data_IF_477535424920
#
_entry.id   IF_477535424920
#
_cell.length_a   1.000
_cell.length_b   1.000
_cell.length_c   1.000
_cell.angle_alpha   90.00
_cell.angle_beta   90.00
_cell.angle_gamma   90.00
#
_symmetry.space_group_name_H-M   'P 1'
#
loop_
_entity.id
_entity.type
_entity.pdbx_description
1 polymer ?
#
# COMPACT_ATOMS: atom_id res chain seq x y z
N UNK A 1 -73.81 -2.12 -56.58
CA UNK A 1 -72.58 -2.60 -56.29
C UNK A 1 -72.16 -2.26 -54.83
N UNK A 2 -72.25 -3.21 -53.94
CA UNK A 2 -72.20 -2.98 -52.74
C UNK A 2 -70.62 -3.33 -52.30
N UNK A 3 -69.77 -3.03 -52.00
CA UNK A 3 -68.00 -2.91 -51.31
C UNK A 3 -69.18 -3.89 -50.13
N UNK A 4 -68.51 -4.47 -49.96
CA UNK A 4 -68.45 -5.32 -48.40
C UNK A 4 -67.08 -5.02 -47.72
N UNK A 5 -66.79 -3.86 -46.52
CA UNK A 5 -65.41 -4.17 -45.88
C UNK A 5 -65.38 -5.15 -44.90
N UNK A 6 -64.50 -6.13 -44.59
CA UNK A 6 -64.31 -7.17 -43.55
C UNK A 6 -63.25 -6.11 -42.58
N UNK A 7 -63.56 -6.06 -41.12
CA UNK A 7 -62.55 -5.37 -40.22
C UNK A 7 -62.28 -6.87 -39.34
N UNK A 8 -61.04 -6.96 -39.80
CA UNK A 8 -59.81 -8.30 -39.27
C UNK A 8 -59.72 -7.68 -37.84
N UNK A 9 -60.68 -7.87 -36.80
CA UNK A 9 -59.77 -7.87 -35.59
C UNK A 9 -58.64 -8.95 -35.04
N UNK A 10 -57.33 -8.07 -35.20
CA UNK A 10 -56.08 -8.25 -34.78
C UNK A 10 -56.39 -8.40 -32.95
N UNK A 11 -56.13 -9.21 -32.62
CA UNK A 11 -56.57 -9.55 -30.89
C UNK A 11 -55.28 -9.71 -30.70
N UNK A 12 -54.31 -8.85 -29.83
CA UNK A 12 -53.03 -8.63 -29.18
C UNK A 12 -53.14 -9.30 -28.10
N UNK A 13 -52.71 -10.38 -28.17
CA UNK A 13 -52.30 -11.27 -26.71
C UNK A 13 -50.88 -10.58 -25.81
N UNK A 14 -51.25 -9.28 -25.39
CA UNK A 14 -50.17 -8.97 -24.24
C UNK A 14 -49.86 -9.73 -23.14
N UNK A 15 -48.76 -11.02 -23.36
CA UNK A 15 -48.48 -12.32 -22.17
C UNK A 15 -47.73 -10.68 -21.13
N UNK A 16 -48.32 -10.17 -20.21
CA UNK A 16 -47.70 -9.71 -18.90
C UNK A 16 -47.08 -10.81 -18.13
N UNK A 17 -45.72 -10.57 -18.47
CA UNK A 17 -44.40 -11.56 -17.85
C UNK A 17 -44.62 -10.30 -16.77
N UNK A 18 -45.34 -11.71 -15.58
CA UNK A 18 -45.04 -11.22 -13.84
C UNK A 18 -44.31 -11.63 -13.42
N UNK A 19 -42.91 -10.56 -13.46
CA UNK A 19 -41.40 -10.89 -12.39
C UNK A 19 -42.29 -11.15 -11.27
N UNK A 20 -42.13 -12.29 -10.83
CA UNK A 20 -42.19 -13.13 -9.74
C UNK A 20 -40.65 -12.52 -9.10
N UNK A 21 -41.54 -10.93 -7.71
CA UNK A 21 -39.77 -11.08 -6.82
C UNK A 21 -39.91 -11.77 -5.81
N UNK A 22 -39.43 -12.82 -6.02
CA UNK A 22 -39.00 -13.71 -5.10
C UNK A 22 -38.46 -12.96 -3.81
N UNK A 23 -39.67 -12.82 -2.80
CA UNK A 23 -39.16 -12.47 -1.25
C UNK A 23 -37.89 -13.12 -0.91
N UNK A 24 -36.88 -12.68 -0.42
CA UNK A 24 -36.10 -13.44 0.16
C UNK A 24 -36.77 -12.83 1.74
N UNK A 25 -37.39 -14.67 2.07
CA UNK A 25 -38.30 -14.39 3.93
C UNK A 25 -37.21 -15.68 4.44
N UNK A 26 -35.46 -15.66 3.74
CA UNK A 26 -34.69 -16.54 4.54
C UNK A 26 -34.14 -15.18 5.58
N UNK A 27 -34.03 -15.20 6.84
CA UNK A 27 -33.47 -14.28 7.37
C UNK A 27 -33.04 -15.52 7.68
N UNK A 28 -31.85 -15.19 7.47
CA UNK A 28 -30.15 -16.20 7.97
C UNK A 28 -30.15 -15.39 9.32
N UNK A 29 -30.55 -15.93 10.23
CA UNK A 29 -30.15 -14.89 11.71
C UNK A 29 -28.71 -15.99 11.97
N UNK A 30 -27.96 -14.86 11.54
CA UNK A 30 -26.40 -15.11 11.72
C UNK A 30 -26.41 -15.15 13.41
N UNK A 31 -26.00 -16.13 14.27
CA UNK A 31 -25.93 -15.87 15.29
C UNK A 31 -25.11 -15.30 15.45
N UNK A 32 -25.48 -13.78 16.51
CA UNK A 32 -24.45 -13.24 17.34
C UNK A 32 -23.48 -13.62 17.76
N UNK A 33 -22.01 -13.34 17.66
CA UNK A 33 -21.09 -13.53 18.71
C UNK A 33 -21.17 -14.26 20.05
N UNK A 34 -21.39 -15.13 20.57
CA UNK A 34 -21.72 -15.56 22.02
C UNK A 34 -20.70 -15.31 23.10
N UNK A 35 -19.84 -14.22 22.60
CA UNK A 35 -18.65 -13.97 23.33
C UNK A 35 -17.89 -12.86 22.26
N UNK A 36 -17.27 -11.24 23.19
CA UNK A 36 -16.76 -11.41 22.42
C UNK A 36 -15.47 -11.77 22.30
N UNK A 37 -14.44 -12.73 21.46
CA UNK A 37 -13.35 -13.37 21.64
C UNK A 37 -12.66 -12.09 21.56
N UNK A 38 -11.95 -11.64 22.59
CA UNK A 38 -10.45 -10.91 23.05
C UNK A 38 -9.59 -11.56 21.85
N UNK A 39 -9.73 -10.48 21.16
CA UNK A 39 -8.53 -10.56 19.59
C UNK A 39 -7.38 -10.31 20.58
N UNK A 40 -6.71 -11.21 20.83
CA UNK A 40 -5.14 -11.30 21.07
C UNK A 40 -3.97 -10.84 20.04
N UNK A 41 -3.54 -10.10 20.45
CA UNK A 41 -2.58 -9.44 19.21
C UNK A 41 -1.29 -10.56 19.62
N UNK A 42 -0.48 -10.92 18.33
CA UNK A 42 0.58 -11.76 18.32
C UNK A 42 1.97 -11.63 18.49
N UNK A 43 3.12 -12.08 18.36
CA UNK A 43 3.99 -11.84 18.52
C UNK A 43 4.97 -11.72 17.14
N UNK A 44 5.18 -10.38 16.80
CA UNK A 44 6.08 -10.01 14.78
C UNK A 44 7.01 -11.36 14.76
N UNK A 45 7.76 -11.61 16.13
CA UNK A 45 8.78 -12.79 16.01
C UNK A 45 8.55 -14.08 15.45
N UNK A 46 7.42 -14.33 15.78
CA UNK A 46 6.80 -15.64 15.30
C UNK A 46 6.38 -15.66 13.42
N UNK A 47 6.58 -14.44 12.91
CA UNK A 47 5.70 -14.82 11.77
C UNK A 47 6.96 -14.96 10.83
N UNK A 48 6.87 -16.29 10.02
CA UNK A 48 7.59 -16.49 9.42
C UNK A 48 7.10 -17.00 7.92
N UNK A 49 8.36 -16.34 6.87
CA UNK A 49 7.75 -16.52 5.53
C UNK A 49 8.09 -18.28 5.08
N UNK A 50 7.87 -18.37 4.22
CA UNK A 50 8.36 -20.00 3.18
C UNK A 50 9.97 -19.71 2.95
N UNK A 51 10.39 -20.52 2.93
CA UNK A 51 12.19 -20.74 2.72
C UNK A 51 12.07 -19.97 0.90
N UNK A 52 12.64 -19.69 0.90
CA UNK A 52 13.39 -19.03 -0.51
C UNK A 52 14.25 -17.97 -0.22
N UNK A 53 14.48 -17.08 -1.34
CA UNK A 53 15.23 -16.29 -1.71
C UNK A 53 15.11 -14.75 -0.86
N UNK A 54 13.92 -14.59 -0.93
CA UNK A 54 13.52 -13.33 0.09
C UNK A 54 13.11 -14.04 1.04
N UNK A 55 13.87 -13.20 2.52
CA UNK A 55 13.01 -13.18 3.69
C UNK A 55 12.69 -11.69 4.21
N UNK A 56 11.59 -11.92 4.78
CA UNK A 56 11.13 -10.87 5.31
C UNK A 56 11.63 -9.85 6.10
N UNK A 57 11.42 -8.46 6.02
CA UNK A 57 12.31 -7.52 6.97
C UNK A 57 11.48 -8.31 8.26
N UNK A 58 12.20 -7.92 9.43
CA UNK A 58 11.90 -7.97 10.78
C UNK A 58 11.37 -6.62 11.18
N UNK A 59 10.41 -6.67 12.31
CA UNK A 59 9.71 -5.51 12.45
C UNK A 59 10.70 -4.99 14.04
N UNK A 60 11.02 -4.04 13.90
CA UNK A 60 12.22 -3.49 14.89
C UNK A 60 11.73 -3.49 16.27
N UNK A 61 10.00 -3.92 16.57
CA UNK A 61 9.01 -3.10 17.33
C UNK A 61 7.77 -4.05 17.72
N UNK A 62 7.14 -4.56 18.39
CA UNK A 62 5.76 -4.95 18.91
C UNK A 62 5.09 -3.86 18.20
N UNK A 63 3.29 -5.05 17.82
CA UNK A 63 2.39 -4.72 16.96
C UNK A 63 1.64 -3.40 17.73
N UNK A 64 1.93 -2.98 19.65
CA UNK A 64 1.13 -1.97 20.48
C UNK A 64 2.39 -0.76 19.98
N UNK A 65 3.53 -0.89 19.38
CA UNK A 65 4.12 0.10 19.62
C UNK A 65 3.93 1.29 18.92
N UNK A 66 3.27 1.31 18.24
CA UNK A 66 2.42 2.38 17.22
C UNK A 66 1.11 3.20 17.86
N UNK A 67 0.94 2.45 18.90
CA UNK A 67 -0.33 3.10 19.46
C UNK A 67 0.02 4.78 19.49
N UNK A 68 -1.15 5.21 19.71
CA UNK A 68 -2.51 5.22 19.04
C UNK A 68 -2.51 5.35 17.61
N UNK A 69 -1.19 6.08 16.85
CA UNK A 69 -1.10 6.02 15.24
C UNK A 69 -1.29 5.20 14.70
N UNK A 70 -1.30 4.14 14.66
CA UNK A 70 -1.54 2.76 14.08
C UNK A 70 -1.75 1.60 15.39
N UNK A 71 -2.92 1.47 14.74
CA UNK A 71 -3.58 0.24 16.08
C UNK A 71 -2.72 -1.22 15.49
N UNK A 72 -2.49 -2.20 16.77
CA UNK A 72 -2.39 -3.14 16.85
C UNK A 72 -2.69 -3.94 15.87
N UNK A 73 -4.02 -4.07 15.92
CA UNK A 73 -4.76 -4.85 14.89
C UNK A 73 -4.50 -5.21 13.55
N UNK A 74 -4.52 -3.56 13.11
CA UNK A 74 -4.12 -3.01 11.78
C UNK A 74 -2.47 -3.75 11.54
N UNK A 75 -1.66 -2.97 12.52
CA UNK A 75 -0.29 -3.41 12.28
C UNK A 75 -0.06 -4.99 12.33
N UNK A 76 -0.56 -6.20 12.90
CA UNK A 76 -0.16 -7.40 13.20
C UNK A 76 -0.71 -7.97 11.71
N UNK A 77 -2.09 -7.66 11.49
CA UNK A 77 -2.80 -8.32 10.05
C UNK A 77 -2.01 -8.09 8.58
N UNK A 78 -1.50 -6.17 8.89
CA UNK A 78 -0.80 -5.91 8.01
C UNK A 78 0.86 -6.31 7.35
N UNK A 79 1.17 -6.35 8.62
CA UNK A 79 2.53 -7.38 8.35
C UNK A 79 2.51 -8.89 8.87
N UNK A 80 1.85 -9.37 9.36
CA UNK A 80 2.08 -11.21 9.69
C UNK A 80 0.78 -11.68 9.20
N UNK A 81 0.08 -10.85 7.76
CA UNK A 81 -0.39 -11.59 6.43
C UNK A 81 -0.51 -11.22 5.09
N UNK A 82 -0.35 -9.79 5.43
CA UNK A 82 -0.46 -9.04 3.65
C UNK A 82 0.72 -9.22 3.01
N UNK A 83 1.99 -8.65 4.22
CA UNK A 83 3.26 -8.37 3.50
C UNK A 83 3.84 -9.92 3.29
N UNK A 84 3.63 -10.75 4.54
CA UNK A 84 4.19 -12.42 4.18
C UNK A 84 3.51 -13.14 2.85
N UNK A 85 2.17 -12.64 2.59
CA UNK A 85 1.96 -13.08 1.64
C UNK A 85 2.56 -13.06 0.22
N UNK A 86 3.20 -11.46 0.13
CA UNK A 86 3.82 -11.03 -0.63
C UNK A 86 5.07 -11.56 -0.76
N UNK A 87 5.64 -11.80 -0.01
CA UNK A 87 6.86 -12.51 0.22
C UNK A 87 7.20 -13.69 -0.10
N UNK A 88 5.76 -14.58 0.07
CA UNK A 88 5.74 -15.81 0.01
C UNK A 88 5.48 -16.05 -1.78
N UNK A 89 4.61 -15.31 -2.20
CA UNK A 89 4.25 -15.54 -3.44
C UNK A 89 5.68 -15.10 -4.44
N UNK A 90 6.37 -14.04 -4.24
CA UNK A 90 7.65 -13.17 -4.56
C UNK A 90 8.41 -14.76 -4.34
N UNK A 91 8.68 -15.12 -3.76
CA UNK A 91 9.76 -16.15 -3.75
C UNK A 91 9.38 -17.38 -4.53
N UNK A 92 7.86 -17.71 -4.78
CA UNK A 92 7.65 -18.85 -5.76
C UNK A 92 7.69 -18.23 -7.27
N UNK A 93 7.25 -16.39 -7.43
CA UNK A 93 7.63 -16.19 -8.64
C UNK A 93 9.61 -16.13 -9.41
N UNK A 94 10.11 -16.55 -8.16
CA UNK A 94 11.46 -15.99 -8.69
C UNK A 94 12.55 -17.33 -8.82
N UNK A 95 11.56 -18.70 -8.37
CA UNK A 95 12.35 -19.74 -7.94
C UNK A 95 12.72 -19.70 -9.52
N UNK A 96 13.89 -19.37 -10.19
CA UNK A 96 15.06 -20.14 -11.44
C UNK A 96 15.65 -19.01 -11.13
N UNK A 97 17.30 -19.79 -11.53
CA UNK A 97 18.45 -19.45 -11.35
C UNK A 97 18.95 -17.92 -11.82
N UNK A 98 18.19 -17.41 -12.98
CA UNK A 98 18.61 -16.22 -13.62
C UNK A 98 17.48 -14.92 -12.40
N UNK A 99 16.60 -15.13 -11.52
CA UNK A 99 16.10 -14.41 -10.65
C UNK A 99 16.44 -14.43 -9.71
N UNK A 100 16.82 -15.74 -8.99
CA UNK A 100 17.04 -15.82 -7.55
C UNK A 100 18.80 -14.75 -7.27
N UNK A 101 19.00 -15.02 -8.31
CA UNK A 101 20.59 -14.15 -8.27
C UNK A 101 20.25 -12.70 -8.39
N UNK A 102 19.34 -12.13 -8.56
CA UNK A 102 19.09 -10.26 -8.66
C UNK A 102 18.51 -10.31 -7.09
N UNK A 103 18.95 -8.80 -6.88
CA UNK A 103 18.38 -8.05 -5.83
C UNK A 103 17.27 -7.71 -6.29
N UNK A 104 16.02 -7.54 -5.50
CA UNK A 104 14.94 -7.06 -5.17
C UNK A 104 14.48 -5.45 -6.05
N UNK A 105 15.57 -4.80 -5.94
CA UNK A 105 15.88 -3.51 -6.85
C UNK A 105 16.00 -4.12 -8.12
N UNK A 106 17.05 -5.15 -8.53
CA UNK A 106 17.19 -5.33 -9.67
C UNK A 106 16.01 -5.92 -10.52
N UNK A 107 15.26 -7.29 -10.04
CA UNK A 107 14.14 -7.52 -10.38
C UNK A 107 13.20 -6.39 -10.70
N UNK A 108 12.91 -5.37 -9.73
CA UNK A 108 12.34 -3.85 -9.85
C UNK A 108 12.44 -3.03 -11.05
N UNK A 109 13.56 -3.24 -11.35
CA UNK A 109 14.15 -2.35 -12.81
C UNK A 109 14.34 -3.30 -13.80
N UNK A 110 14.18 -4.68 -13.57
CA UNK A 110 14.46 -4.83 -14.91
C UNK A 110 13.04 -5.83 -15.36
N UNK A 111 12.58 -6.72 -14.65
CA UNK A 111 11.93 -7.68 -14.88
C UNK A 111 10.83 -7.49 -14.69
N UNK A 112 10.26 -6.60 -13.67
CA UNK A 112 8.50 -6.09 -13.11
C UNK A 112 7.56 -5.18 -14.21
N UNK A 113 8.55 -4.88 -15.27
CA UNK A 113 8.17 -4.44 -16.30
C UNK A 113 6.98 -5.21 -17.18
N UNK A 114 7.75 -6.27 -17.37
CA UNK A 114 7.13 -7.55 -18.20
C UNK A 114 6.34 -8.53 -17.57
N UNK A 115 6.87 -8.48 -16.72
CA UNK A 115 5.32 -9.40 -16.04
C UNK A 115 4.75 -8.78 -14.72
N UNK A 116 3.41 -8.64 -14.99
CA UNK A 116 2.39 -8.21 -14.11
C UNK A 116 2.18 -9.01 -12.74
N UNK A 117 2.51 -9.89 -12.68
CA UNK A 117 2.40 -10.72 -11.56
C UNK A 117 3.62 -10.39 -10.56
N UNK A 118 4.61 -10.57 -10.85
CA UNK A 118 6.26 -10.55 -10.58
C UNK A 118 6.18 -8.82 -10.06
N UNK A 119 5.63 -7.69 -11.01
CA UNK A 119 5.64 -6.62 -10.64
C UNK A 119 5.18 -6.24 -9.54
N UNK A 120 3.95 -6.64 -9.49
CA UNK A 120 2.88 -7.07 -8.05
C UNK A 120 3.56 -7.26 -6.47
N UNK A 121 3.83 -8.91 -6.81
CA UNK A 121 4.76 -9.32 -5.68
C UNK A 121 5.93 -8.68 -5.43
N UNK A 122 6.58 -8.18 -6.25
CA UNK A 122 8.00 -7.69 -5.92
C UNK A 122 7.77 -6.74 -5.25
N UNK A 123 6.72 -5.81 -6.03
CA UNK A 123 6.28 -4.24 -5.62
C UNK A 123 5.76 -4.38 -4.25
N UNK A 124 5.25 -5.09 -4.08
CA UNK A 124 4.63 -5.56 -2.61
C UNK A 124 5.28 -5.71 -1.49
N UNK A 125 6.43 -6.86 -2.00
CA UNK A 125 7.36 -7.32 -1.36
C UNK A 125 8.39 -5.66 -0.43
N UNK A 126 8.73 -5.24 -1.54
CA UNK A 126 9.86 -4.12 -1.34
C UNK A 126 9.08 -3.08 -1.06
N UNK A 127 7.40 -2.60 -1.46
CA UNK A 127 7.09 -1.59 0.00
C UNK A 127 6.91 -1.45 1.11
N UNK A 128 6.29 -2.92 1.60
CA UNK A 128 5.66 -3.14 2.96
C UNK A 128 6.59 -3.29 3.53
N UNK A 129 8.32 -3.85 3.49
CA UNK A 129 9.46 -4.05 3.98
C UNK A 129 9.93 -2.70 4.01
N UNK A 130 10.03 -1.54 3.26
CA UNK A 130 10.27 -0.89 3.22
C UNK A 130 9.58 0.33 3.87
N UNK A 131 8.22 0.04 3.99
CA UNK A 131 7.54 0.94 4.65
C UNK A 131 7.72 0.78 6.45
N UNK A 132 7.69 -0.27 6.74
CA UNK A 132 7.84 -0.60 8.31
C UNK A 132 8.97 -0.88 8.74
N UNK A 133 10.21 -0.71 8.19
CA UNK A 133 11.70 0.01 8.83
C UNK A 133 11.40 1.40 8.11
N UNK A 134 10.79 1.72 7.96
CA UNK A 134 10.54 3.71 8.04
C UNK A 134 10.05 4.39 9.39
N UNK A 135 9.63 3.05 10.40
CA UNK A 135 7.86 3.39 11.24
C UNK A 135 9.32 3.44 12.58
N UNK A 136 8.68 4.53 13.58
CA UNK A 136 9.31 3.66 14.70
C UNK A 136 8.63 4.55 16.26
N UNK A 137 8.42 4.13 17.39
CA UNK A 137 7.63 4.65 18.65
C UNK A 137 8.24 5.56 19.10
N UNK A 138 9.49 6.11 18.85
CA UNK A 138 10.42 6.75 19.34
C UNK A 138 10.75 7.79 18.08
N UNK A 139 9.61 8.31 17.34
CA UNK A 139 9.61 9.49 15.96
C UNK A 139 10.30 10.44 16.76
N UNK A 140 11.39 11.20 16.44
CA UNK A 140 11.47 12.70 16.26
C UNK A 140 10.71 13.66 15.81
N UNK A 141 9.71 14.70 15.55
CA UNK A 141 8.92 15.32 15.13
C UNK A 141 9.40 15.55 13.61
N UNK A 142 10.73 15.38 13.71
CA UNK A 142 11.16 16.39 12.24
C UNK A 142 12.93 15.83 12.14
N UNK A 143 12.93 15.59 10.61
CA UNK A 143 14.60 15.31 10.58
C UNK A 143 15.25 16.44 11.46
N UNK A 144 16.67 16.09 11.41
CA UNK A 144 18.17 16.81 11.63
C UNK A 144 19.24 16.97 10.77
N UNK A 145 19.91 17.92 10.95
CA UNK A 145 20.72 17.51 10.22
C UNK A 145 20.91 17.87 8.60
N UNK A 146 21.88 17.14 7.68
CA UNK A 146 21.61 17.28 6.19
C UNK A 146 20.41 17.03 5.56
N UNK A 147 19.66 16.04 5.90
CA UNK A 147 18.15 16.04 5.55
C UNK A 147 17.41 17.22 5.81
N UNK A 148 17.36 17.74 6.72
CA UNK A 148 16.21 18.86 7.54
C UNK A 148 16.91 20.05 6.42
N UNK A 149 18.08 20.39 5.98
CA UNK A 149 18.40 21.52 5.38
C UNK A 149 18.61 20.98 3.95
N UNK A 150 18.21 19.62 3.44
CA UNK A 150 17.24 19.40 1.82
C UNK A 150 16.07 19.86 1.65
N UNK A 151 15.17 19.26 3.29
CA UNK A 151 14.15 19.68 2.95
C UNK A 151 13.46 21.37 2.78
N UNK A 152 14.86 21.68 3.83
CA UNK A 152 14.11 23.37 3.48
C UNK A 152 14.46 23.89 1.85
N UNK A 153 15.72 23.66 1.37
CA UNK A 153 16.16 23.70 -0.06
C UNK A 153 15.10 23.47 -1.07
N UNK A 154 14.38 22.52 -0.63
CA UNK A 154 13.72 21.90 -2.02
C UNK A 154 12.24 22.28 -1.84
N UNK A 155 11.34 22.49 -0.34
CA UNK A 155 10.24 22.63 0.05
C UNK A 155 9.98 24.25 0.27
N UNK A 156 11.18 24.96 1.05
CA UNK A 156 10.98 25.96 1.87
C UNK A 156 11.03 25.71 3.45
N UNK A 157 10.28 25.06 3.84
CA UNK A 157 9.78 24.49 5.05
C UNK A 157 9.79 23.28 5.27
N UNK A 158 9.86 22.43 6.45
CA UNK A 158 9.12 21.30 6.71
C UNK A 158 7.48 21.01 7.18
N UNK A 159 6.97 22.07 7.07
CA UNK A 159 5.30 22.06 6.95
C UNK A 159 5.47 22.17 5.55
N UNK A 160 5.71 23.31 4.62
CA UNK A 160 5.53 23.01 3.02
C UNK A 160 5.52 21.41 2.63
N UNK A 161 6.81 20.77 2.47
CA UNK A 161 7.36 19.29 2.74
C UNK A 161 6.14 18.55 3.10
N UNK A 162 5.66 18.67 4.47
CA UNK A 162 4.34 17.95 4.99
C UNK A 162 2.86 18.03 4.11
N UNK A 163 2.95 19.22 3.80
CA UNK A 163 1.67 19.73 3.17
C UNK A 163 1.36 18.98 1.89
N UNK A 164 2.67 18.72 1.16
CA UNK A 164 2.96 18.63 -0.03
C UNK A 164 3.20 17.05 -0.10
N UNK A 165 3.71 15.98 1.14
CA UNK A 165 3.37 15.02 0.97
C UNK A 165 1.90 14.23 1.71
N UNK A 166 1.11 15.53 2.17
CA UNK A 166 -0.07 14.90 2.55
C UNK A 166 -0.96 14.85 1.20
N UNK A 167 -0.71 15.99 0.60
CA UNK A 167 -1.32 16.37 -0.83
C UNK A 167 -1.23 15.11 -1.83
N UNK A 168 0.23 14.58 -1.96
CA UNK A 168 0.04 13.98 -3.02
C UNK A 168 -0.09 12.09 -2.17
N UNK A 169 -0.34 12.16 -0.98
CA UNK A 169 -1.44 10.95 -0.39
C UNK A 169 -2.52 10.85 -0.45
N UNK A 170 -3.39 12.29 -0.31
CA UNK A 170 -5.27 12.28 -0.46
C UNK A 170 -5.26 12.11 -1.76
N UNK A 171 -4.37 12.90 -3.32
CA UNK A 171 -4.76 12.40 -4.30
C UNK A 171 -4.59 11.51 -4.85
N UNK A 172 -3.34 10.17 -4.35
CA UNK A 172 -3.80 9.28 -4.48
C UNK A 172 -4.99 8.12 -4.89
N UNK A 173 -5.40 8.72 -6.23
CA UNK A 173 -6.86 7.73 -6.64
C UNK A 173 -6.93 6.36 -5.88
N UNK A 174 -7.58 5.90 -5.30
CA UNK A 174 -7.76 4.03 -5.39
C UNK A 174 -6.44 3.72 -4.18
N UNK A 175 -5.94 2.73 -4.39
CA UNK A 175 -4.92 1.78 -4.22
C UNK A 175 -3.59 2.86 -4.14
N UNK A 176 -2.37 2.59 -3.63
CA UNK A 176 -1.14 3.09 -3.94
C UNK A 176 -0.06 3.24 -2.65
N UNK A 177 0.68 4.55 -3.00
CA UNK A 177 1.41 4.57 -1.85
C UNK A 177 2.21 6.19 -2.34
N UNK A 178 2.49 7.03 -0.89
CA UNK A 178 3.23 8.13 -1.12
C UNK A 178 4.73 7.97 -0.72
N UNK A 179 5.47 8.76 -1.40
CA UNK A 179 6.54 8.82 -1.31
C UNK A 179 7.65 10.05 -1.41
N UNK A 180 8.57 10.23 -0.59
CA UNK A 180 9.62 10.76 -0.21
C UNK A 180 10.79 10.16 -1.27
N UNK A 181 11.61 11.01 -2.37
CA UNK A 181 12.22 10.61 -3.15
C UNK A 181 13.70 11.58 -3.61
N UNK A 182 14.77 10.78 -3.43
CA UNK A 182 15.88 11.46 -4.37
C UNK A 182 16.43 11.25 -5.29
N UNK A 183 15.70 12.31 -6.47
CA UNK A 183 15.76 11.96 -7.92
C UNK A 183 17.55 12.25 -8.02
N UNK A 184 17.37 12.08 -10.00
CA UNK A 184 18.67 11.95 -10.40
C UNK A 184 19.90 13.12 -10.40
N UNK A 185 18.67 14.01 -10.14
CA UNK A 185 19.74 15.57 -10.06
C UNK A 185 20.13 15.53 -8.46
N UNK A 186 20.06 15.07 -7.96
CA UNK A 186 20.24 15.52 -6.32
C UNK A 186 19.02 15.96 -5.35
N UNK A 187 18.21 16.45 -6.10
CA UNK A 187 16.79 17.05 -5.67
C UNK A 187 15.54 16.29 -4.35
N UNK A 188 14.99 16.31 -3.65
CA UNK A 188 14.46 15.88 -3.22
C UNK A 188 13.01 16.15 -3.49
N UNK A 189 12.35 14.94 -3.76
CA UNK A 189 10.80 14.92 -4.41
C UNK A 189 9.40 14.37 -3.66
N UNK A 190 8.49 14.98 -4.05
CA UNK A 190 7.70 13.97 -3.51
C UNK A 190 6.37 14.08 -4.43
N UNK A 191 5.80 12.83 -4.33
CA UNK A 191 4.70 11.83 -5.33
C UNK A 191 4.00 10.32 -4.94
N UNK A 192 3.16 10.11 -6.36
CA UNK A 192 2.47 9.14 -5.58
C UNK A 192 2.81 7.81 -6.56
N UNK A 193 2.62 6.71 -6.17
CA UNK A 193 2.93 5.47 -7.50
C UNK A 193 0.91 4.54 -6.87
N UNK A 194 0.27 4.08 -8.36
CA UNK A 194 -0.61 3.63 -8.04
C UNK A 194 -0.22 2.01 -7.59
N UNK A 195 -1.32 0.81 -6.97
CA UNK A 195 -1.06 -0.18 -6.92
C UNK A 195 0.47 0.01 -5.37
N UNK A 196 0.93 -1.56 -5.90
CA UNK A 196 1.79 -1.83 -5.96
C UNK A 196 3.16 -1.50 -6.67
N UNK A 197 2.84 -0.17 -7.70
CA UNK A 197 4.31 0.33 -8.45
C UNK A 197 5.35 1.03 -7.29
N UNK A 198 6.46 1.44 -7.85
CA UNK A 198 7.07 2.61 -7.07
C UNK A 198 7.79 2.92 -7.44
N UNK A 199 9.14 4.17 -7.36
CA UNK A 199 9.75 4.91 -8.03
C UNK A 199 10.88 4.33 -8.44
N UNK A 200 11.47 3.24 -7.94
CA UNK A 200 12.46 2.41 -8.55
C UNK A 200 12.06 1.82 -10.01
N UNK A 201 10.72 1.50 -10.35
CA UNK A 201 10.30 0.53 -11.17
C UNK A 201 10.48 1.63 -12.89
N UNK A 202 10.51 1.13 -14.22
CA UNK A 202 11.32 2.04 -15.12
C UNK A 202 9.94 2.73 -15.88
N UNK A 203 8.55 2.35 -15.76
CA UNK A 203 7.14 2.46 -15.70
C UNK A 203 6.41 3.48 -14.78
N UNK A 204 7.00 3.83 -13.33
CA UNK A 204 6.35 4.39 -12.27
C UNK A 204 7.30 6.02 -13.40
N UNK A 205 5.82 6.69 -12.84
CA UNK A 205 5.73 8.44 -13.45
C UNK A 205 6.95 9.21 -12.57
N UNK A 206 6.85 9.01 -11.09
CA UNK A 206 7.61 9.52 -10.43
C UNK A 206 8.93 8.48 -9.98
N UNK A 207 10.12 8.80 -10.50
CA UNK A 207 11.42 7.97 -10.30
C UNK A 207 12.38 8.69 -9.38
N UNK A 208 13.33 8.02 -9.14
CA UNK A 208 14.30 8.15 -7.98
C UNK A 208 14.56 7.01 -6.66
N UNK A 209 15.39 7.27 -5.55
CA UNK A 209 15.69 6.53 -5.00
C UNK A 209 14.89 6.78 -3.88
N UNK A 210 13.84 5.85 -3.47
CA UNK A 210 12.92 6.23 -2.21
C UNK A 210 13.80 6.86 -0.59
N UNK A 211 13.07 7.40 -0.04
CA UNK A 211 13.56 7.42 1.18
C UNK A 211 12.44 7.12 1.77
N UNK A 212 11.56 7.86 1.95
CA UNK A 212 10.13 7.58 2.84
C UNK A 212 9.14 6.78 2.08
N UNK A 213 7.89 6.16 2.21
CA UNK A 213 6.73 5.56 1.73
C UNK A 213 5.55 6.01 3.01
N UNK A 214 4.27 5.71 2.29
CA UNK A 214 3.62 5.64 3.09
C UNK A 214 2.59 5.19 2.36
N UNK A 215 1.47 3.67 2.79
CA UNK A 215 1.18 3.15 2.42
C UNK A 215 -0.60 3.75 2.48
N UNK A 216 -1.35 4.10 1.54
CA UNK A 216 -2.41 4.39 1.37
C UNK A 216 -3.39 3.45 0.72
N UNK A 217 -3.41 2.41 0.22
CA UNK A 217 -4.36 1.76 0.63
C UNK A 217 -5.02 1.61 1.90
N UNK A 218 -6.22 1.27 1.52
CA UNK A 218 -7.53 1.28 2.67
C UNK A 218 -7.28 -0.07 3.79
N UNK A 219 -6.86 -1.18 3.80
CA UNK A 219 -6.29 -1.72 4.24
C UNK A 219 -5.46 -1.06 5.58
N UNK A 220 -4.02 0.01 5.07
CA UNK A 220 -3.25 0.51 6.05
C UNK A 220 -3.57 1.06 6.99
N UNK A 221 -4.84 1.51 6.94
CA UNK A 221 -6.00 2.59 8.23
C UNK A 221 -7.26 2.12 8.45
N UNK A 222 -8.48 1.47 7.61
CA UNK A 222 -9.46 1.53 7.56
C UNK A 222 -9.86 0.99 8.83
N UNK A 223 -9.42 0.19 9.56
CA UNK A 223 -9.80 -0.04 11.17
C UNK A 223 -9.87 0.72 12.36
N UNK A 224 -8.63 1.97 12.26
CA UNK A 224 -9.25 2.73 13.16
C UNK A 224 -8.85 3.86 12.60
N UNK A 225 -9.11 4.07 11.56
CA UNK A 225 -9.59 5.97 10.62
C UNK A 225 -10.54 5.79 9.79
N UNK A 226 -11.04 4.27 9.14
CA UNK A 226 -12.01 4.46 8.18
C UNK A 226 -11.93 5.03 6.99
N UNK A 227 -13.02 5.71 6.47
CA UNK A 227 -12.51 6.94 5.22
C UNK A 227 -11.80 7.86 5.87
N UNK A 228 -11.41 8.12 6.91
CA UNK A 228 -10.80 9.57 6.95
C UNK A 228 -9.35 9.31 6.76
N UNK A 229 -8.78 9.19 5.28
CA UNK A 229 -7.53 8.71 4.92
C UNK A 229 -6.32 10.25 5.54
N UNK A 230 -7.15 11.68 5.94
CA UNK A 230 -6.54 12.53 6.11
C UNK A 230 -5.93 12.51 8.03
N UNK A 231 -7.03 12.09 8.58
CA UNK A 231 -6.46 11.62 9.47
C UNK A 231 -5.37 10.59 10.08
N UNK A 232 -4.97 9.42 9.40
CA UNK A 232 -3.71 8.74 9.20
C UNK A 232 -2.58 9.24 8.35
N UNK A 233 -2.93 10.12 7.70
CA UNK A 233 -1.77 10.69 7.41
C UNK A 233 -1.16 11.89 7.98
N UNK A 234 -1.83 12.35 8.96
CA UNK A 234 -1.30 13.10 9.82
C UNK A 234 -0.98 12.71 10.90
N UNK A 235 -1.12 11.01 11.47
CA UNK A 235 -0.85 10.15 12.13
C UNK A 235 0.44 9.45 11.93
N UNK A 236 0.71 9.43 10.79
CA UNK A 236 2.09 9.23 10.10
C UNK A 236 3.30 9.82 10.63
N UNK A 237 2.69 10.99 10.36
CA UNK A 237 4.30 12.04 10.94
C UNK A 237 4.76 11.63 12.12
N UNK A 238 3.74 11.03 13.16
CA UNK A 238 4.39 10.82 14.60
C UNK A 238 4.92 9.53 14.56
N UNK A 239 5.13 8.77 13.63
CA UNK A 239 5.66 7.79 13.82
C UNK A 239 6.92 7.07 12.81
N UNK A 240 7.25 8.27 11.86
CA UNK A 240 8.23 8.33 10.95
C UNK A 240 9.66 7.76 11.83
N UNK A 241 10.76 7.33 11.14
CA UNK A 241 11.81 7.13 11.76
C UNK A 241 12.58 7.49 11.29
N UNK A 242 13.12 9.07 10.67
CA UNK A 242 13.88 10.05 10.58
C UNK A 242 15.45 9.67 10.24
N UNK A 243 15.52 8.98 11.63
CA UNK A 243 16.84 8.28 11.48
C UNK A 243 17.54 7.24 10.57
N UNK A 244 16.14 6.70 9.81
CA UNK A 244 15.92 5.18 9.02
C UNK A 244 16.14 6.47 7.46
N UNK A 245 15.20 7.42 7.33
CA UNK A 245 15.62 7.93 6.32
C UNK A 245 16.28 9.00 6.24
N UNK A 246 16.92 9.40 7.18
CA UNK A 246 18.73 9.88 6.98
C UNK A 246 19.56 9.11 6.19
N UNK A 247 19.45 7.70 7.09
CA UNK A 247 20.62 6.95 6.37
C UNK A 247 20.43 6.25 4.62
N UNK A 248 19.02 6.63 4.60
CA UNK A 248 18.76 6.06 2.96
C UNK A 248 18.92 6.81 2.14
N UNK A 249 19.10 8.17 2.81
CA UNK A 249 19.80 9.15 2.26
C UNK A 249 21.04 9.67 1.73
N UNK A 250 22.02 9.31 2.96
CA UNK A 250 23.26 9.19 2.88
C UNK A 250 23.62 7.70 2.19
N UNK A 251 23.00 6.90 2.15
CA UNK A 251 23.14 5.82 1.19
C UNK A 251 23.28 6.05 -0.27
N UNK A 252 21.89 6.77 -0.51
CA UNK A 252 21.94 7.01 -1.69
C UNK A 252 22.75 8.38 -2.20
N UNK A 253 23.26 8.77 -1.93
CA UNK A 253 24.39 10.22 -1.92
C UNK A 253 25.51 9.46 -1.81
N UNK A 254 26.17 8.48 -1.89
CA UNK A 254 27.18 8.33 -1.58
C UNK A 254 27.30 7.70 -2.80
N UNK A 255 28.30 7.77 -3.52
CA UNK A 255 29.05 6.98 -5.05
C UNK A 255 29.13 5.74 -4.63
N UNK A 256 28.88 4.76 -5.54
CA UNK A 256 29.05 3.39 -5.25
C UNK A 256 30.39 3.61 -5.88
N UNK A 257 31.45 3.49 -5.16
CA UNK A 257 32.29 3.23 -5.39
C UNK A 257 32.86 1.90 -5.70
N UNK A 258 33.29 1.71 -7.76
CA UNK A 258 33.50 -0.11 -7.47
C UNK A 258 34.41 -0.64 -7.02
#
# INVERSE_FOLDING_TARGET
MKLRILFGCCLILLVLVSCSRKKLTEVVEVPLPSKEDKIVIGNPEDVKGDEGTFEMAKLPYNYEALVPHIDALTLEIHYSKHYLTYTNNLNKLVASPELEALTIEEILKKSAATNPDLRNNAGGYYNHGFFFEGLTSKAPKTPKDTLASLITRDFGTFEEFKSKFTTAALKQFGSGWAWLILDNTGKLQVGSTANQDNPLMPTAALKGTPLLALDVWEHAYYLNYQYKRKKYIDAFFNSINWAKVTERFENASTPNMP
#
